data_IF_775970842348
#
_entry.id   IF_775970842348
#
_cell.length_a   1.000
_cell.length_b   1.000
_cell.length_c   1.000
_cell.angle_alpha   90.00
_cell.angle_beta   90.00
_cell.angle_gamma   90.00
#
_symmetry.space_group_name_H-M   'P 1'
#
loop_
_entity.id
_entity.type
_entity.pdbx_description
1 polymer ?
#
# COMPACT_ATOMS: atom_id res chain seq x y z
N UNK A 1 47.44 -9.94 -52.72
CA UNK A 1 47.43 -8.72 -51.87
C UNK A 1 46.08 -8.26 -51.79
N UNK A 2 46.13 -7.99 -50.42
CA UNK A 2 45.04 -8.08 -49.91
C UNK A 2 44.24 -5.81 -50.08
N UNK A 3 42.92 -5.37 -50.50
CA UNK A 3 42.71 -4.16 -49.97
C UNK A 3 41.83 -3.62 -51.30
N UNK A 4 40.54 -3.44 -50.84
CA UNK A 4 40.31 -2.81 -49.61
C UNK A 4 38.47 -1.64 -50.16
N UNK A 5 37.73 -2.57 -49.55
CA UNK A 5 36.50 -1.71 -49.51
C UNK A 5 36.02 -1.05 -50.56
N UNK A 6 34.39 -1.55 -50.38
CA UNK A 6 33.10 -0.64 -51.17
C UNK A 6 31.75 -0.61 -50.08
N UNK A 7 31.06 0.10 -49.79
CA UNK A 7 30.64 0.91 -48.98
C UNK A 7 29.18 0.88 -48.62
N UNK A 8 28.78 1.15 -47.28
CA UNK A 8 27.09 1.39 -46.68
C UNK A 8 27.31 1.94 -45.32
N UNK A 9 26.72 3.50 -45.57
CA UNK A 9 24.92 3.76 -45.55
C UNK A 9 24.70 4.26 -43.75
N UNK A 10 24.17 5.26 -44.07
CA UNK A 10 23.55 6.29 -43.10
C UNK A 10 24.08 6.44 -41.59
N UNK A 11 24.30 7.28 -41.58
CA UNK A 11 23.20 8.88 -41.17
C UNK A 11 22.53 8.40 -39.84
N UNK A 12 22.24 8.85 -38.92
CA UNK A 12 21.41 9.46 -38.31
C UNK A 12 21.60 8.75 -36.79
N UNK A 13 22.32 9.31 -35.88
CA UNK A 13 22.25 9.10 -34.46
C UNK A 13 22.28 10.34 -33.51
N UNK A 14 20.94 10.72 -33.76
CA UNK A 14 20.59 12.08 -32.98
C UNK A 14 19.94 11.64 -31.27
N UNK A 15 20.43 12.58 -30.87
CA UNK A 15 19.93 12.93 -29.59
C UNK A 15 19.92 11.63 -28.43
N UNK A 16 20.58 11.74 -27.55
CA UNK A 16 20.76 11.20 -26.07
C UNK A 16 20.07 11.99 -25.22
N UNK A 17 18.09 11.73 -25.61
CA UNK A 17 17.40 12.26 -24.94
C UNK A 17 17.29 12.10 -23.18
N UNK A 18 17.53 12.62 -22.07
CA UNK A 18 17.50 12.61 -20.97
C UNK A 18 16.43 12.16 -20.87
N UNK A 19 16.51 10.97 -20.45
CA UNK A 19 15.40 10.05 -19.38
C UNK A 19 15.00 10.80 -17.96
N UNK A 20 14.57 11.36 -17.98
CA UNK A 20 14.20 12.17 -16.37
C UNK A 20 12.94 11.38 -15.99
N UNK A 21 13.14 10.25 -16.15
CA UNK A 21 12.27 8.99 -15.14
C UNK A 21 12.06 9.43 -14.08
N UNK A 22 11.12 10.13 -13.97
CA UNK A 22 10.42 10.30 -12.24
C UNK A 22 9.84 9.00 -12.09
N UNK A 23 10.53 8.94 -11.13
CA UNK A 23 10.37 7.57 -10.44
C UNK A 23 8.82 7.37 -10.08
N UNK A 24 8.43 6.53 -10.76
CA UNK A 24 7.43 6.14 -9.92
C UNK A 24 7.52 5.67 -8.37
N UNK A 25 6.23 5.56 -7.92
CA UNK A 25 6.88 5.09 -5.95
C UNK A 25 7.05 3.83 -6.71
N UNK A 26 7.87 3.28 -5.62
CA UNK A 26 8.33 1.79 -5.89
C UNK A 26 6.85 1.09 -5.33
N UNK A 27 6.55 0.03 -5.60
CA UNK A 27 5.53 -0.85 -5.49
C UNK A 27 5.69 -1.15 -3.70
N UNK A 28 4.87 -0.70 -2.74
CA UNK A 28 5.00 -0.88 -0.97
C UNK A 28 5.28 -2.37 -1.01
N UNK A 29 6.57 -3.38 -0.64
CA UNK A 29 6.74 -4.27 -0.63
C UNK A 29 5.96 -5.32 0.04
N UNK A 30 5.80 -6.21 -0.61
CA UNK A 30 4.63 -7.18 -0.52
C UNK A 30 3.24 -8.17 -0.96
N UNK A 31 2.59 -7.17 -1.46
CA UNK A 31 1.88 -7.19 -2.43
C UNK A 31 1.38 -7.20 -3.65
N UNK A 32 1.47 -8.55 -4.39
CA UNK A 32 1.79 -9.30 -5.73
C UNK A 32 0.41 -9.88 -6.08
N UNK A 33 -0.70 -9.58 -5.21
CA UNK A 33 -2.05 -10.20 -5.29
C UNK A 33 -2.83 -9.37 -6.40
N UNK A 34 -3.74 -9.66 -7.52
CA UNK A 34 -3.99 -9.36 -8.37
C UNK A 34 -5.71 -9.78 -8.60
N UNK A 35 -6.30 -8.82 -7.80
CA UNK A 35 -7.91 -8.70 -7.87
C UNK A 35 -8.31 -9.09 -9.36
N UNK A 36 -9.86 -9.39 -9.43
CA UNK A 36 -10.68 -9.65 -10.10
C UNK A 36 -11.55 -8.32 -10.52
N UNK A 37 -11.79 -7.52 -9.06
CA UNK A 37 -12.84 -6.91 -9.05
C UNK A 37 -12.42 -5.40 -8.76
N UNK A 38 -11.03 -5.35 -8.51
CA UNK A 38 -9.84 -3.80 -7.71
C UNK A 38 -8.82 -3.96 -8.95
N UNK A 39 -9.03 -2.76 -9.29
CA UNK A 39 -7.93 -2.22 -10.34
C UNK A 39 -6.63 -1.49 -9.78
N UNK A 40 -5.26 -1.69 -9.65
CA UNK A 40 -4.63 -0.81 -9.32
C UNK A 40 -3.75 0.34 -11.04
N UNK A 41 -4.76 -0.08 -11.70
CA UNK A 41 -4.05 0.63 -13.18
C UNK A 41 -4.88 2.13 -13.44
N UNK A 42 -4.55 3.16 -12.14
CA UNK A 42 -5.00 4.05 -12.49
C UNK A 42 -3.12 4.95 -11.38
N UNK A 43 -3.15 6.12 -11.50
CA UNK A 43 -2.53 6.99 -10.73
C UNK A 43 -2.33 7.43 -9.35
N UNK A 44 -1.03 7.00 -8.69
CA UNK A 44 -1.52 6.74 -6.96
C UNK A 44 -2.30 5.80 -6.44
N UNK A 45 -2.86 4.71 -7.43
CA UNK A 45 -3.66 3.12 -6.97
C UNK A 45 -3.07 2.87 -6.29
N UNK A 46 -3.48 2.69 -4.62
CA UNK A 46 -3.56 1.90 -3.81
C UNK A 46 -3.52 0.01 -4.02
N UNK A 47 -2.37 -0.34 -3.48
CA UNK A 47 -2.12 -2.00 -2.99
C UNK A 47 -3.60 -2.37 -2.96
N UNK A 48 -4.13 -3.61 -3.52
CA UNK A 48 -5.62 -4.11 -3.25
C UNK A 48 -5.76 -3.99 -2.10
N UNK A 49 -5.29 -4.46 -1.34
CA UNK A 49 -5.38 -4.64 0.55
C UNK A 49 -6.12 -3.18 1.55
N UNK A 50 -5.05 -2.21 0.83
CA UNK A 50 -5.48 -1.30 1.18
C UNK A 50 -6.67 -0.48 0.39
N UNK A 51 -6.83 -0.45 -0.71
CA UNK A 51 -8.05 -0.50 -1.40
C UNK A 51 -9.44 -1.18 -0.15
N UNK A 52 -8.96 -2.78 -0.30
CA UNK A 52 -10.50 -3.35 0.44
C UNK A 52 -10.41 -2.47 2.07
N UNK A 53 -9.15 -2.09 2.69
CA UNK A 53 -9.47 -1.85 3.95
C UNK A 53 -9.47 -0.45 4.22
N UNK A 54 -9.28 0.80 3.13
CA UNK A 54 -10.14 1.92 3.52
C UNK A 54 -11.09 1.57 3.05
N UNK A 55 -11.51 0.90 2.11
CA UNK A 55 -13.07 0.87 0.87
C UNK A 55 -13.90 0.81 2.08
N UNK A 56 -13.68 -0.14 3.06
CA UNK A 56 -14.66 -1.02 3.75
C UNK A 56 -15.18 -0.26 5.23
N UNK A 57 -14.50 1.15 5.47
CA UNK A 57 -14.45 1.87 5.90
C UNK A 57 -15.36 2.89 5.63
N UNK A 58 -15.23 3.19 4.51
CA UNK A 58 -15.68 4.26 3.49
C UNK A 58 -17.37 3.54 3.37
N UNK A 59 -17.44 2.12 3.16
CA UNK A 59 -18.86 1.53 2.82
C UNK A 59 -19.44 1.70 4.40
N UNK A 60 -19.23 1.36 5.30
CA UNK A 60 -19.71 1.40 6.91
C UNK A 60 -20.52 2.56 7.16
N UNK A 61 -19.61 3.64 5.98
CA UNK A 61 -20.55 5.07 6.65
C UNK A 61 -21.52 5.52 5.59
N UNK A 62 -22.04 4.66 4.82
CA UNK A 62 -23.40 4.47 3.77
C UNK A 62 -23.90 3.37 3.56
N UNK A 63 -25.17 3.74 2.55
CA UNK A 63 -25.47 2.32 2.23
C UNK A 63 -25.88 1.09 2.04
N UNK A 64 -24.54 1.26 1.74
CA UNK A 64 -23.75 -0.24 1.43
C UNK A 64 -22.56 -0.89 2.63
N UNK A 65 -22.58 -0.35 3.79
CA UNK A 65 -22.47 -0.68 4.84
C UNK A 65 -22.55 -2.41 5.29
N UNK A 66 -21.61 -2.92 5.52
CA UNK A 66 -21.08 -4.44 5.74
C UNK A 66 -22.17 -5.02 6.75
N UNK A 67 -22.99 -5.93 6.64
CA UNK A 67 -24.00 -6.47 7.33
C UNK A 67 -23.20 -6.99 8.76
N UNK A 68 -24.18 -7.44 9.82
CA UNK A 68 -23.75 -8.22 10.79
C UNK A 68 -22.81 -9.77 10.43
N UNK A 69 -24.10 -10.33 9.41
CA UNK A 69 -23.44 -11.08 9.47
C UNK A 69 -22.33 -11.70 8.48
N UNK A 70 -22.20 -10.39 7.66
CA UNK A 70 -21.34 -10.10 6.88
C UNK A 70 -19.90 -10.25 7.97
N UNK A 71 -19.96 -9.24 8.63
CA UNK A 71 -19.00 -8.66 9.50
C UNK A 71 -18.53 -10.25 10.64
N UNK A 72 -19.22 -10.52 11.19
CA UNK A 72 -18.68 -12.41 11.67
C UNK A 72 -18.07 -13.02 10.74
N UNK A 73 -18.19 -13.05 9.28
CA UNK A 73 -17.40 -13.64 8.48
C UNK A 73 -16.22 -13.07 8.17
N UNK A 74 -16.11 -11.67 8.34
CA UNK A 74 -14.90 -10.83 7.47
C UNK A 74 -13.99 -10.35 8.86
N UNK A 75 -13.89 -10.10 10.35
CA UNK A 75 -13.24 -9.99 11.18
C UNK A 75 -12.30 -11.21 11.19
N UNK A 76 -12.57 -12.52 11.22
CA UNK A 76 -11.24 -13.45 11.58
C UNK A 76 -10.58 -13.67 9.87
N UNK A 77 -11.05 -13.06 9.13
CA UNK A 77 -10.17 -12.79 7.98
C UNK A 77 -9.18 -11.72 8.30
N UNK A 78 -9.63 -10.57 8.43
CA UNK A 78 -8.89 -9.75 8.69
C UNK A 78 -7.70 -9.39 9.83
N UNK A 79 -8.14 -10.25 10.73
CA UNK A 79 -7.64 -10.73 12.53
C UNK A 79 -6.30 -11.78 11.58
N UNK A 80 -6.40 -12.38 10.65
CA UNK A 80 -5.49 -13.32 9.92
C UNK A 80 -4.42 -12.49 9.38
N UNK A 81 -5.12 -11.45 8.57
CA UNK A 81 -3.93 -10.43 7.78
C UNK A 81 -3.46 -9.42 8.49
N UNK A 82 -3.36 -9.39 9.70
CA UNK A 82 -3.33 -8.50 10.65
C UNK A 82 -1.88 -9.69 11.45
N UNK A 83 -1.99 -10.40 11.51
CA UNK A 83 -0.66 -11.75 12.31
C UNK A 83 -0.13 -12.09 11.07
N UNK A 84 -0.66 -11.59 9.86
CA UNK A 84 0.62 -12.23 8.85
C UNK A 84 1.46 -10.85 8.64
N UNK A 85 1.13 -9.98 8.86
CA UNK A 85 2.26 -8.63 8.74
C UNK A 85 3.15 -8.53 10.32
N UNK A 86 2.60 -8.86 11.92
CA UNK A 86 3.57 -9.53 12.58
C UNK A 86 4.25 -10.43 12.96
N UNK A 87 4.27 -11.29 11.89
CA UNK A 87 4.89 -12.78 12.06
C UNK A 87 6.23 -12.19 10.86
N UNK A 88 6.36 -11.25 10.08
CA UNK A 88 7.69 -10.45 9.84
C UNK A 88 7.81 -11.83 8.42
N UNK A 89 7.13 -12.90 7.93
CA UNK A 89 7.51 -13.85 6.99
C UNK A 89 6.43 -14.70 6.62
N UNK A 90 5.22 -14.15 6.36
CA UNK A 90 3.67 -14.93 5.94
C UNK A 90 4.26 -15.48 4.40
N UNK A 91 4.16 -16.72 4.31
CA UNK A 91 4.10 -16.80 2.70
C UNK A 91 2.76 -16.46 1.84
N UNK A 92 2.94 -15.62 0.59
CA UNK A 92 2.40 -14.68 -0.48
C UNK A 92 1.25 -15.65 -0.66
N UNK A 93 1.46 -16.71 -0.45
CA UNK A 93 0.14 -17.68 -1.05
C UNK A 93 -1.01 -17.25 -0.26
N UNK A 94 -0.51 -17.41 1.73
CA UNK A 94 -1.22 -17.12 2.54
C UNK A 94 -2.23 -15.74 2.21
N UNK A 95 -1.40 -14.92 2.31
CA UNK A 95 -2.01 -13.35 2.08
C UNK A 95 -2.98 -13.39 0.87
N UNK A 96 -2.77 -13.78 0.02
CA UNK A 96 -3.45 -13.94 -1.36
C UNK A 96 -4.66 -14.69 -1.24
N UNK A 97 -4.66 -15.82 -0.29
CA UNK A 97 -5.84 -16.45 0.08
C UNK A 97 -6.91 -16.08 0.77
N UNK A 98 -6.44 -15.02 1.71
CA UNK A 98 -6.77 -14.46 2.72
C UNK A 98 -7.81 -13.18 1.85
N UNK A 99 -6.82 -12.51 1.59
CA UNK A 99 -7.48 -11.33 0.23
C UNK A 99 -8.50 -11.89 -0.55
N UNK A 100 -8.44 -12.97 -1.29
CA UNK A 100 -9.74 -13.50 -2.39
C UNK A 100 -10.63 -14.22 -1.07
N UNK A 101 -10.55 -14.56 -0.34
CA UNK A 101 -11.57 -14.47 0.89
C UNK A 101 -12.33 -13.45 1.40
N UNK A 102 -11.77 -12.29 1.84
CA UNK A 102 -12.30 -11.71 2.01
C UNK A 102 -13.41 -10.54 0.71
N UNK A 103 -12.55 -10.31 -0.30
CA UNK A 103 -13.83 -9.90 -1.61
C UNK A 103 -14.47 -11.14 -1.46
N UNK A 104 -14.42 -12.62 -1.19
CA UNK A 104 -15.88 -13.29 -1.69
C UNK A 104 -16.85 -13.29 -0.58
N UNK A 105 -16.93 -12.52 0.57
CA UNK A 105 -17.75 -12.18 2.01
C UNK A 105 -17.80 -10.83 1.46
N UNK A 106 -17.29 -9.90 0.72
CA UNK A 106 -18.42 -8.83 0.37
C UNK A 106 -19.38 -9.43 -1.23
N UNK A 107 -20.23 -8.25 -0.83
CA UNK A 107 -21.56 -8.42 -2.27
C UNK A 107 -20.61 -7.72 -3.42
N UNK A 108 -21.17 -8.07 -4.56
CA UNK A 108 -20.52 -7.43 -5.97
C UNK A 108 -20.62 -5.85 -5.83
N UNK A 109 -22.27 -5.68 -5.20
CA UNK A 109 -22.25 -3.92 -5.03
C UNK A 109 -21.53 -3.22 -4.12
N UNK A 110 -20.65 -3.65 -3.32
CA UNK A 110 -19.66 -3.48 -2.29
C UNK A 110 -18.56 -3.31 -2.81
N UNK A 111 -18.40 -4.19 -3.49
CA UNK A 111 -16.98 -4.06 -4.35
C UNK A 111 -16.65 -3.13 -5.42
N UNK A 112 -18.03 -3.21 -6.40
CA UNK A 112 -17.79 -2.32 -7.11
C UNK A 112 -17.67 -1.06 -6.79
N UNK A 113 -18.56 -0.31 -5.80
CA UNK A 113 -18.86 1.05 -4.78
C UNK A 113 -17.14 0.89 -4.54
N UNK A 114 -16.25 -0.12 -3.83
CA UNK A 114 -14.97 0.38 -3.35
C UNK A 114 -13.81 0.46 -4.98
N UNK A 115 -14.35 -0.07 -5.82
CA UNK A 115 -13.25 0.06 -7.15
C UNK A 115 -13.80 1.15 -7.79
N UNK A 116 -15.11 1.91 -7.26
CA UNK A 116 -15.44 3.19 -7.90
C UNK A 116 -14.95 4.31 -6.86
N UNK A 117 -14.55 3.86 -5.56
CA UNK A 117 -13.38 4.96 -5.22
C UNK A 117 -12.00 6.00 -5.59
N UNK A 118 -11.85 4.61 -6.67
CA UNK A 118 -10.71 5.28 -7.22
C UNK A 118 -8.97 5.74 -6.18
N UNK A 119 -9.54 4.83 -5.08
CA UNK A 119 -8.65 5.04 -3.71
C UNK A 119 -6.88 5.42 -3.94
N UNK A 120 -6.66 6.20 -3.44
CA UNK A 120 -5.13 6.85 -3.72
C UNK A 120 -4.29 7.27 -2.43
N UNK A 121 -3.00 7.45 -2.62
CA UNK A 121 -2.03 7.27 -1.35
C UNK A 121 -2.64 8.87 -0.86
N UNK A 122 -3.22 9.47 -1.63
CA UNK A 122 -3.75 10.78 -0.50
C UNK A 122 -4.76 10.65 0.41
N UNK A 123 -5.74 9.81 -0.37
CA UNK A 123 -6.67 9.15 1.06
C UNK A 123 -6.36 8.30 1.75
N UNK A 124 -5.46 7.70 1.88
CA UNK A 124 -4.74 7.27 2.87
C UNK A 124 -4.17 7.98 4.09
N UNK A 125 -3.67 9.03 3.31
CA UNK A 125 -2.93 10.35 3.88
C UNK A 125 -4.33 10.90 4.68
N UNK A 126 -5.47 11.14 4.09
CA UNK A 126 -6.11 12.12 4.94
C UNK A 126 -6.91 11.18 5.62
N UNK A 127 -7.33 9.90 5.36
CA UNK A 127 -7.82 9.10 6.77
C UNK A 127 -6.68 8.98 7.50
N UNK A 128 -5.53 8.81 7.39
CA UNK A 128 -4.50 8.67 8.78
C UNK A 128 -4.54 10.02 9.59
N UNK A 129 -4.63 11.17 8.96
CA UNK A 129 -4.77 12.50 9.34
C UNK A 129 -6.06 12.54 10.22
N UNK A 130 -7.35 12.46 9.76
CA UNK A 130 -8.48 12.19 10.54
C UNK A 130 -8.54 11.17 11.46
N UNK A 131 -8.22 10.34 11.62
CA UNK A 131 -7.74 9.47 12.65
C UNK A 131 -6.22 9.36 13.55
N UNK A 132 -5.69 10.59 13.61
CA UNK A 132 -4.56 11.25 14.27
C UNK A 132 -3.59 10.26 14.46
N UNK A 133 -3.37 9.43 13.15
CA UNK A 133 -2.07 8.56 12.99
C UNK A 133 -0.78 9.95 12.84
N UNK A 134 -0.18 9.29 13.62
CA UNK A 134 1.44 10.21 13.15
C UNK A 134 1.95 9.62 12.16
N UNK A 135 1.68 10.10 10.93
CA UNK A 135 2.56 9.86 10.08
C UNK A 135 4.05 10.51 10.04
N UNK A 136 5.12 9.75 10.10
CA UNK A 136 6.47 10.26 10.63
C UNK A 136 6.59 11.57 9.56
N UNK A 137 6.67 12.68 10.65
CA UNK A 137 7.04 14.12 10.06
C UNK A 137 8.06 13.89 10.10
N UNK A 138 8.93 13.42 9.68
CA UNK A 138 10.77 13.67 9.04
C UNK A 138 10.53 15.41 8.77
N UNK A 139 10.27 16.18 9.37
CA UNK A 139 10.45 17.45 8.91
C UNK A 139 11.81 17.72 7.85
N UNK A 140 11.89 18.07 6.82
CA UNK A 140 13.12 18.03 5.96
C UNK A 140 14.19 18.79 6.64
N UNK A 141 14.83 18.64 7.34
CA UNK A 141 15.89 19.59 7.99
C UNK A 141 16.12 19.10 9.49
N UNK A 142 14.88 18.13 10.19
CA UNK A 142 15.20 17.96 11.38
C UNK A 142 16.46 17.00 12.05
N UNK A 143 17.39 16.29 11.31
CA UNK A 143 18.37 15.73 10.99
C UNK A 143 19.27 17.17 10.93
N UNK A 144 19.00 17.95 10.07
CA UNK A 144 20.48 18.50 9.32
C UNK A 144 21.68 19.31 10.34
N UNK A 145 21.47 19.59 11.38
CA UNK A 145 21.79 19.75 12.39
C UNK A 145 22.54 19.04 13.57
N UNK A 146 22.53 17.66 13.58
CA UNK A 146 22.96 16.81 14.43
C UNK A 146 23.72 16.07 13.95
N UNK A 147 25.47 16.07 14.56
CA UNK A 147 26.68 15.33 14.21
C UNK A 147 26.46 13.64 13.67
N UNK A 148 26.77 13.05 12.77
CA UNK A 148 26.34 11.48 12.81
C UNK A 148 26.09 10.84 13.53
N UNK A 149 27.16 10.78 15.13
CA UNK A 149 27.20 9.94 15.91
C UNK A 149 25.47 10.09 16.68
N UNK A 150 25.23 11.37 16.79
CA UNK A 150 23.97 11.91 17.60
C UNK A 150 22.61 11.36 16.88
N UNK A 151 22.68 11.25 15.66
CA UNK A 151 21.79 10.57 14.62
C UNK A 151 22.10 9.07 14.86
N UNK A 152 22.34 8.49 14.95
CA UNK A 152 23.09 7.22 14.91
C UNK A 152 22.46 6.69 16.72
N UNK A 153 22.88 7.34 18.00
CA UNK A 153 22.41 7.11 18.46
C UNK A 153 20.99 7.46 18.94
N UNK A 154 20.12 8.14 18.32
CA UNK A 154 18.78 8.72 18.63
C UNK A 154 17.99 7.18 17.73
N UNK A 155 18.79 6.84 16.41
CA UNK A 155 18.32 5.71 15.40
C UNK A 155 17.95 4.70 16.05
N UNK A 156 19.27 4.26 16.90
CA UNK A 156 19.56 3.26 18.27
C UNK A 156 18.40 2.94 19.15
N UNK A 157 18.33 4.25 19.77
CA UNK A 157 17.30 4.40 20.70
C UNK A 157 15.85 4.41 20.48
N UNK A 158 15.62 5.00 19.54
CA UNK A 158 14.34 4.78 18.59
C UNK A 158 13.89 3.37 17.87
N UNK A 159 14.85 2.53 18.10
CA UNK A 159 14.68 1.72 17.42
C UNK A 159 14.65 1.62 15.64
N UNK A 160 15.34 2.20 15.11
CA UNK A 160 14.61 2.93 13.88
C UNK A 160 16.01 2.63 13.18
N UNK A 161 16.30 0.94 13.30
CA UNK A 161 17.01 0.73 11.66
C UNK A 161 16.45 1.53 10.50
N UNK A 162 17.49 2.27 10.06
CA UNK A 162 16.89 2.71 8.71
C UNK A 162 16.81 2.27 7.26
N UNK A 163 15.77 1.67 7.35
CA UNK A 163 14.75 0.84 6.34
C UNK A 163 13.45 2.32 6.37
N UNK A 164 13.71 3.07 5.01
CA UNK A 164 12.28 4.09 4.74
C UNK A 164 11.31 2.96 4.85
N UNK A 165 10.86 1.74 5.05
CA UNK A 165 9.73 1.08 4.83
C UNK A 165 8.92 1.19 6.36
N UNK A 166 9.26 1.58 7.58
CA UNK A 166 8.43 1.41 8.40
C UNK A 166 7.33 2.01 8.54
N UNK A 167 7.41 3.31 8.06
CA UNK A 167 6.21 4.40 8.49
C UNK A 167 4.54 3.63 7.63
N UNK A 168 4.91 3.13 6.11
CA UNK A 168 3.67 2.76 5.18
C UNK A 168 3.26 1.43 6.52
N UNK A 169 4.07 0.24 6.62
CA UNK A 169 3.69 -0.58 7.16
C UNK A 169 3.23 -0.22 8.33
N UNK A 170 3.48 0.37 9.15
CA UNK A 170 2.60 0.68 10.51
C UNK A 170 1.23 1.72 10.23
N UNK A 171 1.11 1.89 8.72
CA UNK A 171 -0.22 2.75 8.65
C UNK A 171 -1.03 1.58 8.24
N UNK A 172 -0.35 0.91 7.29
CA UNK A 172 -1.09 -0.63 6.71
C UNK A 172 -1.82 -1.26 7.57
N UNK A 173 -1.06 -1.91 8.89
CA UNK A 173 -1.02 -1.91 10.06
C UNK A 173 -2.58 -1.36 10.83
N UNK A 174 -2.44 -0.33 11.44
CA UNK A 174 -3.11 0.61 11.69
C UNK A 174 -4.85 0.32 11.13
N UNK A 175 -4.71 0.31 9.78
CA UNK A 175 -5.83 0.18 8.88
C UNK A 175 -6.41 -0.72 8.78
N UNK A 176 -5.72 -1.97 9.17
CA UNK A 176 -6.23 -3.47 9.33
C UNK A 176 -6.48 -3.31 10.51
N UNK A 177 -6.75 -2.75 11.43
CA UNK A 177 -6.96 -2.66 13.07
C UNK A 177 -8.31 -1.52 13.04
N UNK A 178 -8.10 -0.59 12.21
CA UNK A 178 -9.41 0.30 12.33
C UNK A 178 -10.72 -0.83 11.45
N UNK A 179 -10.53 -1.18 10.30
CA UNK A 179 -11.29 -1.77 9.67
C UNK A 179 -11.70 -3.04 10.56
N UNK A 180 -11.42 -3.75 11.48
CA UNK A 180 -11.57 -4.97 12.59
C UNK A 180 -12.45 -4.39 13.54
N UNK A 181 -11.92 -3.01 14.17
CA UNK A 181 -12.80 -2.70 14.66
C UNK A 181 -14.13 -1.78 14.26
N UNK A 182 -14.37 -1.64 13.25
CA UNK A 182 -15.49 -0.81 12.56
C UNK A 182 -16.27 -2.28 12.49
N UNK A 183 -16.04 -3.87 11.71
CA UNK A 183 -16.54 -4.72 11.91
C UNK A 183 -17.09 -5.56 13.00
N UNK A 184 -16.55 -5.33 13.91
CA UNK A 184 -16.94 -5.68 15.75
C UNK A 184 -18.12 -4.82 16.00
N UNK A 185 -17.74 -3.27 15.55
CA UNK A 185 -19.29 -2.43 16.00
C UNK A 185 -20.01 -2.97 15.11
N UNK A 186 -20.22 -3.53 13.73
CA UNK A 186 -21.29 -3.75 13.23
C UNK A 186 -21.90 -5.29 14.15
N UNK A 187 -21.15 -6.27 14.81
CA UNK A 187 -21.76 -7.20 15.59
C UNK A 187 -22.17 -7.08 16.73
N UNK A 188 -22.14 -5.89 17.30
CA UNK A 188 -22.59 -5.48 18.56
C UNK A 188 -24.12 -5.24 18.98
#
# INVERSE_FOLDING_TARGET
MKKIFLPLVFLFTLALAACSGTAAPAPTSGDVYVSQNLSTDYDGALAVRNQLALGTLELNQGDLAVSAEQAQTLIPLWQGLRSTQQAGGSAQAEVSALLTQIESAMTPEQLQAIAAMKLTQPDMQAWATANGIPMGSGTPGQGAGMSPEARATKQAAEGVTSSGGGSGSKLSAALIDAVIASLEAQVK
#
